data_IF_223303048040
#
_entry.id   IF_223303048040
#
_cell.length_a   1.000
_cell.length_b   1.000
_cell.length_c   1.000
_cell.angle_alpha   90.00
_cell.angle_beta   90.00
_cell.angle_gamma   90.00
#
_symmetry.space_group_name_H-M   'P 1'
#
loop_
_entity.id
_entity.type
_entity.pdbx_description
1 polymer ?
#
# COMPACT_ATOMS: atom_id res chain seq x y z
N UNK A 1 -34.69 27.58 -36.55
CA UNK A 1 -34.50 27.78 -34.93
C UNK A 1 -33.93 29.27 -34.77
N UNK A 2 -32.86 29.30 -35.05
CA UNK A 2 -32.35 30.45 -34.70
C UNK A 2 -32.86 31.58 -34.84
N UNK A 3 -33.75 32.14 -36.30
CA UNK A 3 -34.42 33.32 -36.66
C UNK A 3 -35.91 33.12 -35.75
N UNK A 4 -36.31 32.17 -35.08
CA UNK A 4 -37.51 31.90 -34.47
C UNK A 4 -37.22 32.10 -32.69
N UNK A 5 -36.01 31.38 -32.43
CA UNK A 5 -35.35 32.29 -31.32
C UNK A 5 -35.32 33.25 -30.61
N UNK A 6 -34.60 34.24 -31.95
CA UNK A 6 -34.53 35.55 -31.74
C UNK A 6 -36.06 36.37 -31.96
N UNK A 7 -36.85 36.22 -32.76
CA UNK A 7 -38.54 36.36 -32.82
C UNK A 7 -39.27 36.35 -31.09
N UNK A 8 -38.91 35.05 -30.30
CA UNK A 8 -39.27 35.15 -29.35
C UNK A 8 -38.80 35.59 -28.21
N UNK A 9 -37.93 36.35 -28.23
CA UNK A 9 -36.53 37.37 -27.12
C UNK A 9 -37.09 38.14 -27.61
N UNK A 10 -37.39 38.68 -28.44
CA UNK A 10 -37.64 39.95 -28.95
C UNK A 10 -39.58 40.67 -29.10
N UNK A 11 -39.92 39.43 -28.78
CA UNK A 11 -41.88 39.38 -28.32
C UNK A 11 -41.76 38.99 -26.80
N UNK A 12 -40.96 38.84 -25.65
CA UNK A 12 -41.09 38.55 -24.40
C UNK A 12 -40.65 40.12 -24.33
N UNK A 13 -39.92 41.17 -24.83
CA UNK A 13 -40.04 42.21 -24.68
C UNK A 13 -41.05 43.33 -25.08
N UNK A 14 -41.71 42.90 -25.39
CA UNK A 14 -42.81 43.43 -26.28
C UNK A 14 -42.49 44.13 -27.89
N UNK A 15 -41.63 43.71 -28.30
CA UNK A 15 -40.87 44.12 -29.67
C UNK A 15 -41.40 43.67 -30.73
N UNK A 16 -41.54 42.02 -30.52
CA UNK A 16 -41.67 41.18 -31.97
C UNK A 16 -42.90 40.93 -32.86
N UNK A 17 -43.95 42.02 -32.39
CA UNK A 17 -45.43 41.60 -33.17
C UNK A 17 -45.67 40.63 -33.16
N UNK A 18 -46.90 40.00 -33.69
CA UNK A 18 -47.95 38.92 -33.49
C UNK A 18 -47.42 37.98 -33.72
N UNK A 19 -46.56 37.97 -34.23
CA UNK A 19 -45.60 36.13 -34.76
C UNK A 19 -45.26 35.65 -33.51
N UNK A 20 -44.48 36.53 -32.53
CA UNK A 20 -43.74 35.92 -31.48
C UNK A 20 -45.02 35.65 -30.53
N UNK A 21 -46.02 36.32 -29.88
CA UNK A 21 -47.00 36.10 -29.33
C UNK A 21 -47.44 34.78 -29.58
N UNK A 22 -48.11 34.37 -31.09
CA UNK A 22 -48.40 33.11 -31.11
C UNK A 22 -47.78 32.12 -30.64
N UNK A 23 -46.51 31.89 -30.76
CA UNK A 23 -45.23 31.46 -30.20
C UNK A 23 -44.86 31.21 -29.24
N UNK A 24 -44.70 31.83 -28.02
CA UNK A 24 -45.29 32.34 -26.52
C UNK A 24 -46.05 31.74 -25.94
N UNK A 25 -47.20 32.55 -26.52
CA UNK A 25 -48.56 32.35 -25.76
C UNK A 25 -48.58 33.72 -24.66
N UNK A 26 -49.80 33.40 -23.52
CA UNK A 26 -49.62 34.12 -22.32
C UNK A 26 -48.51 34.65 -22.19
N UNK A 27 -48.28 35.82 -21.66
CA UNK A 27 -46.92 35.98 -20.83
C UNK A 27 -46.89 35.10 -19.40
N UNK A 28 -46.88 34.06 -19.07
CA UNK A 28 -47.26 33.30 -17.72
C UNK A 28 -45.93 32.44 -17.93
N UNK A 29 -45.24 32.40 -16.88
CA UNK A 29 -44.47 30.68 -16.46
C UNK A 29 -44.21 29.80 -17.03
N UNK A 30 -45.00 29.06 -18.22
CA UNK A 30 -45.45 28.05 -19.11
C UNK A 30 -44.63 29.16 -20.57
N UNK A 31 -44.89 29.91 -21.36
CA UNK A 31 -44.23 30.85 -22.08
C UNK A 31 -42.86 31.38 -22.06
N UNK A 32 -42.45 31.78 -20.47
CA UNK A 32 -41.06 31.86 -20.29
C UNK A 32 -40.25 30.39 -20.90
N UNK A 33 -40.96 28.95 -19.94
CA UNK A 33 -40.21 27.72 -20.37
C UNK A 33 -40.05 27.13 -21.85
N UNK A 34 -41.25 27.78 -23.03
CA UNK A 34 -41.00 27.32 -23.92
C UNK A 34 -39.74 28.33 -25.08
N UNK A 35 -39.66 29.59 -24.50
CA UNK A 35 -38.56 30.65 -24.83
C UNK A 35 -37.24 30.06 -24.59
N UNK A 36 -36.95 29.70 -23.06
CA UNK A 36 -35.85 29.37 -22.78
C UNK A 36 -35.22 27.84 -23.58
N UNK A 37 -36.74 27.00 -23.78
CA UNK A 37 -36.58 25.68 -24.14
C UNK A 37 -36.19 25.63 -26.43
N UNK A 38 -36.13 27.26 -26.75
CA UNK A 38 -36.30 27.56 -28.02
C UNK A 38 -34.58 27.46 -27.87
N UNK A 39 -34.38 28.42 -27.12
CA UNK A 39 -32.88 29.16 -27.11
C UNK A 39 -31.95 27.62 -26.73
N UNK A 40 -31.87 27.04 -25.92
CA UNK A 40 -31.27 26.16 -25.73
C UNK A 40 -31.31 24.79 -27.09
N UNK A 41 -32.28 24.65 -27.65
CA UNK A 41 -32.12 24.37 -29.35
C UNK A 41 -31.60 24.82 -30.04
N UNK A 42 -31.81 26.23 -29.81
CA UNK A 42 -30.91 26.67 -30.99
C UNK A 42 -29.38 26.77 -30.68
N UNK A 43 -29.08 27.36 -29.57
CA UNK A 43 -27.20 26.49 -29.43
C UNK A 43 -27.25 25.74 -29.58
N UNK A 44 -28.10 24.34 -29.63
CA UNK A 44 -27.41 23.07 -29.70
C UNK A 44 -27.33 22.80 -31.02
N UNK A 45 -28.12 23.24 -32.12
CA UNK A 45 -28.19 23.45 -33.66
C UNK A 45 -27.07 24.59 -34.03
N UNK A 46 -26.33 25.19 -33.68
CA UNK A 46 -25.66 26.22 -33.47
C UNK A 46 -23.98 25.98 -33.93
N UNK A 47 -23.55 25.02 -32.98
CA UNK A 47 -22.93 24.50 -32.26
C UNK A 47 -22.71 22.94 -31.73
N UNK A 48 -22.89 22.25 -32.51
CA UNK A 48 -22.99 20.76 -31.61
C UNK A 48 -22.07 20.34 -31.08
N UNK A 49 -20.75 20.50 -31.02
CA UNK A 49 -19.50 20.23 -30.80
C UNK A 49 -18.90 20.77 -29.61
N UNK A 50 -19.58 21.90 -29.16
CA UNK A 50 -19.38 23.09 -28.09
C UNK A 50 -20.55 22.55 -27.19
N UNK A 51 -21.43 22.36 -27.49
CA UNK A 51 -22.62 22.02 -26.50
C UNK A 51 -22.34 20.56 -26.10
N UNK A 52 -21.99 19.97 -26.88
CA UNK A 52 -20.76 18.54 -26.29
C UNK A 52 -20.00 18.44 -25.60
N UNK A 53 -19.15 19.04 -25.43
CA UNK A 53 -18.25 19.48 -24.39
C UNK A 53 -18.23 19.95 -23.66
N UNK A 54 -19.31 21.17 -23.46
CA UNK A 54 -19.83 21.34 -22.15
C UNK A 54 -20.58 20.36 -20.93
N UNK A 55 -21.29 19.75 -21.62
CA UNK A 55 -22.13 18.92 -21.36
C UNK A 55 -21.30 17.55 -20.80
N UNK A 56 -20.32 17.29 -21.36
CA UNK A 56 -19.40 15.88 -21.18
C UNK A 56 -19.21 16.74 -19.68
N UNK A 57 -18.36 17.85 -19.93
CA UNK A 57 -16.89 18.74 -18.53
C UNK A 57 -18.20 18.64 -17.36
N UNK A 58 -19.37 18.93 -17.55
CA UNK A 58 -20.83 18.58 -16.32
C UNK A 58 -20.66 17.11 -15.91
N UNK A 59 -21.16 16.11 -16.83
CA UNK A 59 -20.90 15.27 -16.13
C UNK A 59 -19.90 14.59 -15.69
N UNK A 60 -18.31 14.77 -15.89
CA UNK A 60 -17.49 14.48 -15.18
C UNK A 60 -17.12 15.59 -13.51
N UNK A 61 -17.23 16.79 -13.65
CA UNK A 61 -17.79 17.51 -12.54
C UNK A 61 -18.78 17.07 -11.68
N UNK A 62 -20.01 16.62 -11.67
CA UNK A 62 -21.02 16.02 -11.09
C UNK A 62 -20.63 14.54 -10.48
N UNK A 63 -20.34 13.58 -11.02
CA UNK A 63 -19.13 12.53 -11.09
C UNK A 63 -18.07 12.56 -9.56
N UNK A 64 -17.28 13.74 -9.90
CA UNK A 64 -16.52 14.30 -9.09
C UNK A 64 -17.24 14.65 -7.70
N UNK A 65 -18.07 15.34 -7.61
CA UNK A 65 -18.87 15.65 -6.33
C UNK A 65 -19.46 14.27 -5.55
N UNK A 66 -19.96 13.64 -6.66
CA UNK A 66 -20.63 12.57 -6.05
C UNK A 66 -19.53 11.20 -5.40
N UNK A 67 -18.21 11.46 -5.93
CA UNK A 67 -17.17 10.80 -5.26
C UNK A 67 -16.53 11.51 -3.63
N UNK A 68 -16.93 12.35 -2.98
CA UNK A 68 -16.50 12.76 -1.84
C UNK A 68 -17.56 12.13 -1.12
N UNK A 69 -16.76 10.64 -0.79
CA UNK A 69 -17.72 10.10 0.44
C UNK A 69 -17.07 11.33 1.23
N UNK A 70 -17.78 11.50 2.51
CA UNK A 70 -17.09 12.13 4.05
C UNK A 70 -16.72 10.66 4.31
N UNK A 71 -15.63 10.91 4.34
CA UNK A 71 -14.52 9.60 5.45
C UNK A 71 -15.00 9.36 6.49
N UNK A 72 -15.33 7.72 6.87
CA UNK A 72 -15.88 7.91 7.93
C UNK A 72 -14.99 8.14 9.34
N UNK A 73 -16.14 9.41 9.80
CA UNK A 73 -15.25 9.74 11.42
C UNK A 73 -14.95 8.52 12.46
N UNK A 74 -13.76 9.16 12.57
CA UNK A 74 -13.22 8.08 14.03
C UNK A 74 -14.02 7.48 14.61
N UNK A 75 -14.53 6.50 14.91
CA UNK A 75 -15.40 5.99 15.73
C UNK A 75 -14.35 5.50 16.71
N UNK A 76 -14.58 6.77 17.96
CA UNK A 76 -14.11 6.46 19.30
C UNK A 76 -14.13 5.51 19.78
N UNK A 77 -13.90 4.10 19.76
CA UNK A 77 -13.82 2.96 20.30
C UNK A 77 -13.82 3.64 21.74
N UNK A 78 -15.86 3.90 22.37
CA UNK A 78 -16.06 3.60 23.76
C UNK A 78 -15.44 2.31 24.01
N UNK A 79 -14.79 2.11 24.55
CA UNK A 79 -14.97 0.68 25.39
C UNK A 79 -15.55 0.57 26.44
N UNK A 80 -16.25 -0.58 26.93
CA UNK A 80 -17.35 -0.70 28.35
C UNK A 80 -16.81 0.02 29.58
N UNK A 81 -16.90 0.67 30.35
CA UNK A 81 -16.98 1.16 31.67
C UNK A 81 -16.59 -0.20 32.20
N UNK A 82 -15.43 -0.03 32.92
CA UNK A 82 -14.98 -1.16 33.80
C UNK A 82 -14.70 -0.34 34.81
N UNK A 83 -15.73 -0.19 35.87
CA UNK A 83 -15.72 0.09 36.93
C UNK A 83 -13.87 -0.34 37.89
N UNK A 84 -13.32 1.02 38.01
CA UNK A 84 -12.31 1.02 38.99
C UNK A 84 -12.98 0.47 40.49
N UNK A 85 -12.52 -0.85 40.92
CA UNK A 85 -12.19 -1.03 42.26
C UNK A 85 -10.87 -1.57 42.66
N UNK A 86 -10.95 -1.32 43.75
CA UNK A 86 -9.30 -1.07 44.12
C UNK A 86 -8.64 -2.21 43.99
N UNK A 87 -7.11 -2.10 44.29
CA UNK A 87 -5.98 -3.48 44.12
C UNK A 87 -5.92 -4.35 45.44
N UNK A 88 -6.54 -5.10 45.52
CA UNK A 88 -6.60 -6.12 46.12
C UNK A 88 -5.05 -6.68 46.45
N UNK A 89 -4.20 -7.04 47.33
CA UNK A 89 -2.70 -7.10 47.63
C UNK A 89 -2.86 -8.26 47.32
N UNK A 90 -1.35 -9.07 46.94
CA UNK A 90 -1.35 -11.05 46.87
C UNK A 90 -1.20 -11.19 47.75
N UNK A 91 -1.71 -12.58 47.86
CA UNK A 91 -2.27 -13.04 49.11
C UNK A 91 -0.71 -13.31 50.30
N UNK A 92 -0.94 -13.00 51.45
CA UNK A 92 -0.20 -12.87 52.67
C UNK A 92 -0.56 -14.61 52.81
N UNK A 93 0.40 -15.79 52.61
CA UNK A 93 0.71 -16.92 53.24
C UNK A 93 0.79 -16.62 54.68
N UNK A 94 0.14 -16.58 55.38
CA UNK A 94 0.22 -17.23 56.81
C UNK A 94 1.55 -17.92 57.36
N UNK A 95 2.55 -17.00 58.26
CA UNK A 95 3.62 -17.51 59.23
C UNK A 95 3.20 -18.02 60.05
N UNK A 96 2.79 -19.67 60.24
CA UNK A 96 3.00 -20.29 61.20
C UNK A 96 4.20 -20.24 61.97
N UNK A 97 4.58 -20.40 62.97
CA UNK A 97 5.82 -19.70 64.17
C UNK A 97 6.88 -20.73 63.92
N UNK A 98 8.30 -20.42 63.90
CA UNK A 98 9.14 -21.01 64.04
C UNK A 98 8.83 -21.58 65.61
N UNK A 99 8.68 -22.44 65.85
CA UNK A 99 9.51 -23.45 67.44
C UNK A 99 10.97 -23.81 67.19
N UNK A 100 11.41 -23.16 67.53
CA UNK A 100 13.06 -23.27 68.12
C UNK A 100 13.07 -24.51 68.64
N UNK A 101 13.25 -25.62 68.39
CA UNK A 101 13.75 -26.96 69.54
C UNK A 101 15.24 -26.98 69.02
N UNK A 102 16.15 -26.29 69.51
CA UNK A 102 17.57 -26.94 69.84
C UNK A 102 17.28 -28.26 70.31
N UNK A 103 17.89 -29.27 69.52
CA UNK A 103 18.48 -30.39 69.94
C UNK A 103 19.97 -30.53 69.09
N UNK A 104 21.20 -30.42 69.57
CA UNK A 104 21.93 -30.98 69.34
C UNK A 104 22.26 -32.38 69.73
N UNK A 105 22.40 -33.31 68.50
CA UNK A 105 22.72 -34.45 68.72
C UNK A 105 23.74 -34.62 67.51
N UNK A 106 25.02 -35.18 67.64
CA UNK A 106 26.05 -35.55 67.04
C UNK A 106 25.62 -37.51 66.63
N UNK A 107 25.63 -37.34 65.21
CA UNK A 107 25.29 -38.89 64.71
C UNK A 107 25.28 -38.51 63.19
N UNK A 108 26.85 -39.16 62.55
CA UNK A 108 26.90 -39.79 61.10
C UNK A 108 25.76 -40.75 61.23
N UNK A 109 25.48 -41.11 60.07
CA UNK A 109 24.97 -42.62 59.39
C UNK A 109 25.25 -42.49 58.03
N UNK A 110 26.72 -43.52 58.01
CA UNK A 110 26.66 -43.58 56.64
C UNK A 110 25.85 -44.66 56.07
N UNK A 111 24.90 -43.75 55.31
CA UNK A 111 23.82 -44.47 54.26
C UNK A 111 24.51 -45.27 52.91
N UNK A 112 24.18 -46.53 53.01
CA UNK A 112 24.73 -47.32 52.01
C UNK A 112 23.75 -46.69 50.20
N UNK A 113 24.41 -46.49 49.42
CA UNK A 113 23.55 -45.76 48.40
C UNK A 113 22.58 -47.18 48.00
N UNK A 114 21.35 -46.52 47.51
CA UNK A 114 20.31 -47.49 47.12
C UNK A 114 20.14 -47.53 45.54
N UNK A 115 19.59 -48.24 45.02
CA UNK A 115 19.87 -48.63 43.47
C UNK A 115 19.40 -47.03 42.67
N UNK A 116 17.90 -46.75 43.17
CA UNK A 116 17.45 -45.48 42.37
C UNK A 116 18.34 -44.13 42.44
N UNK A 117 19.52 -44.37 43.38
CA UNK A 117 20.28 -43.10 43.09
C UNK A 117 21.65 -43.34 42.28
N UNK A 118 21.89 -44.67 41.85
CA UNK A 118 22.78 -45.04 40.77
C UNK A 118 22.09 -44.78 39.36
N UNK A 119 20.82 -45.14 39.28
CA UNK A 119 20.14 -44.55 38.14
C UNK A 119 20.07 -43.40 37.48
N UNK A 120 20.24 -42.49 38.96
CA UNK A 120 19.88 -40.97 38.69
C UNK A 120 21.25 -40.60 38.50
N UNK A 121 22.07 -41.71 38.91
CA UNK A 121 23.73 -40.87 38.44
C UNK A 121 24.44 -41.17 37.23
N UNK A 122 23.41 -42.70 36.50
CA UNK A 122 23.64 -43.13 35.22
C UNK A 122 22.79 -42.10 34.13
N UNK A 123 21.90 -41.57 34.86
CA UNK A 123 21.00 -40.77 33.84
C UNK A 123 21.83 -39.34 33.53
N UNK A 124 22.35 -38.89 34.94
CA UNK A 124 22.87 -37.18 34.91
C UNK A 124 24.10 -37.98 34.13
N UNK A 125 24.95 -38.68 34.28
CA UNK A 125 26.15 -38.86 33.47
C UNK A 125 25.72 -38.84 31.97
N UNK A 126 24.81 -39.87 31.50
CA UNK A 126 24.79 -39.71 30.34
C UNK A 126 23.95 -38.30 29.19
N UNK A 127 23.11 -37.94 30.88
CA UNK A 127 23.08 -36.33 29.75
C UNK A 127 24.05 -35.20 29.98
N UNK A 128 24.91 -35.87 31.12
CA UNK A 128 26.11 -34.84 31.23
C UNK A 128 27.54 -35.20 29.78
N UNK A 129 27.25 -36.41 29.27
CA UNK A 129 28.32 -36.75 28.29
C UNK A 129 26.96 -36.81 26.97
N UNK A 130 26.15 -36.32 27.08
CA UNK A 130 25.41 -35.96 25.70
C UNK A 130 25.79 -34.34 25.59
N UNK A 131 25.25 -33.82 26.55
CA UNK A 131 24.98 -32.09 26.32
C UNK A 131 26.45 -31.04 27.05
N UNK A 132 27.23 -31.71 27.03
CA UNK A 132 28.89 -31.34 27.76
C UNK A 132 28.79 -30.39 29.33
N UNK A 133 30.15 -29.97 29.59
CA UNK A 133 29.68 -29.69 30.73
C UNK A 133 28.64 -27.90 30.66
N UNK A 134 27.61 -27.94 31.34
CA UNK A 134 27.20 -26.94 31.61
C UNK A 134 27.92 -25.43 31.94
N UNK A 135 28.19 -24.39 31.63
CA UNK A 135 28.84 -22.93 32.11
C UNK A 135 28.32 -23.27 33.51
N UNK A 136 29.37 -22.46 34.59
CA UNK A 136 28.71 -22.26 36.02
C UNK A 136 28.15 -21.45 35.62
N UNK A 137 26.89 -20.97 36.48
CA UNK A 137 25.72 -20.39 36.40
C UNK A 137 26.25 -18.95 37.51
N UNK A 138 25.97 -17.98 36.27
CA UNK A 138 26.64 -16.50 37.08
C UNK A 138 25.31 -16.34 37.63
N UNK A 139 25.72 -16.28 39.22
CA UNK A 139 24.44 -16.03 39.83
C UNK A 139 24.62 -14.42 40.08
N UNK A 140 23.23 -13.49 40.05
CA UNK A 140 23.78 -12.33 40.04
C UNK A 140 21.98 -12.22 41.09
N UNK A 141 22.34 -11.42 42.51
CA UNK A 141 21.34 -11.47 43.68
C UNK A 141 20.59 -12.09 43.69
N UNK A 142 20.70 -13.93 43.17
CA UNK A 142 20.25 -14.96 43.98
C UNK A 142 19.17 -15.38 42.10
N UNK A 143 19.54 -14.65 41.13
CA UNK A 143 18.60 -15.36 40.00
C UNK A 143 19.88 -15.98 39.18
N UNK A 144 19.61 -17.24 39.08
CA UNK A 144 20.84 -18.22 37.80
C UNK A 144 20.80 -17.70 36.33
N UNK A 145 21.51 -16.95 35.57
CA UNK A 145 21.11 -17.12 34.58
C UNK A 145 21.68 -18.06 33.68
N UNK A 146 20.34 -18.64 32.70
CA UNK A 146 20.67 -19.66 31.84
C UNK A 146 21.92 -19.61 30.92
N UNK A 147 22.28 -21.15 30.75
CA UNK A 147 23.15 -20.68 29.51
C UNK A 147 22.98 -20.39 28.39
N UNK A 148 23.62 -19.66 27.08
CA UNK A 148 23.17 -19.37 26.41
C UNK A 148 22.73 -20.84 25.42
N UNK A 149 23.83 -21.74 25.24
CA UNK A 149 23.15 -23.05 24.65
C UNK A 149 22.36 -23.80 24.59
N UNK A 150 21.11 -23.07 25.67
CA UNK A 150 19.93 -23.57 25.92
C UNK A 150 19.21 -23.12 24.06
N UNK A 151 19.76 -22.02 23.72
CA UNK A 151 19.47 -21.60 22.29
C UNK A 151 19.80 -22.47 20.78
N UNK A 152 19.14 -23.03 19.99
CA UNK A 152 19.56 -23.55 18.51
C UNK A 152 20.31 -22.78 17.91
N UNK A 153 21.63 -23.14 17.11
CA UNK A 153 22.11 -22.18 16.36
C UNK A 153 21.50 -22.45 15.19
N UNK A 154 21.64 -21.03 14.54
CA UNK A 154 20.61 -20.81 13.29
C UNK A 154 22.18 -21.02 12.15
N UNK A 155 21.25 -22.11 10.81
CA UNK A 155 22.05 -22.21 9.90
C UNK A 155 22.23 -21.10 9.33
N UNK A 156 23.74 -20.77 8.67
CA UNK A 156 24.56 -19.59 7.50
C UNK A 156 23.66 -20.15 6.64
N UNK A 157 23.32 -19.06 5.90
CA UNK A 157 22.21 -18.92 4.26
C UNK A 157 22.87 -18.05 3.63
N UNK A 158 24.20 -19.04 2.83
CA UNK A 158 24.67 -17.71 1.69
C UNK A 158 23.49 -17.67 0.83
N UNK A 159 23.15 -15.82 0.41
CA UNK A 159 22.90 -15.47 -0.70
C UNK A 159 23.35 -15.38 -2.00
N UNK A 160 23.34 -16.36 -2.29
CA UNK A 160 23.80 -16.19 -4.33
C UNK A 160 23.68 -14.89 -4.84
N UNK A 161 24.62 -14.12 -5.09
CA UNK A 161 24.55 -13.13 -6.08
C UNK A 161 24.44 -13.00 -6.94
N UNK A 162 24.50 -14.24 -7.93
CA UNK A 162 24.10 -14.89 -9.28
C UNK A 162 22.79 -14.62 -9.51
N UNK A 163 21.96 -15.06 -8.93
CA UNK A 163 20.57 -15.18 -9.04
C UNK A 163 19.83 -13.60 -8.84
N UNK A 164 20.34 -12.62 -7.70
CA UNK A 164 19.90 -11.44 -7.82
C UNK A 164 20.13 -10.80 -9.02
N UNK A 165 21.15 -10.97 -9.68
CA UNK A 165 21.18 -10.21 -10.89
C UNK A 165 20.02 -10.36 -11.96
N UNK A 166 20.32 -12.06 -11.77
CA UNK A 166 18.81 -12.70 -12.89
C UNK A 166 17.48 -11.94 -12.93
N UNK A 167 16.91 -11.89 -11.35
CA UNK A 167 15.79 -11.05 -10.85
C UNK A 167 16.13 -9.71 -11.14
N UNK A 168 17.31 -8.94 -11.08
CA UNK A 168 16.97 -7.96 -11.83
C UNK A 168 16.46 -7.61 -12.98
N UNK A 169 17.14 -8.38 -13.83
CA UNK A 169 16.68 -7.94 -15.16
C UNK A 169 15.21 -8.39 -15.01
N UNK A 170 15.40 -9.38 -14.73
CA UNK A 170 13.42 -10.19 -14.35
C UNK A 170 12.73 -9.04 -14.41
N UNK A 171 12.73 -7.97 -13.42
CA UNK A 171 12.08 -6.48 -12.83
C UNK A 171 12.07 -5.35 -14.58
N UNK A 172 13.49 -5.52 -14.68
CA UNK A 172 13.80 -4.60 -16.00
C UNK A 172 12.47 -4.62 -17.03
N UNK A 173 12.86 -5.76 -17.37
CA UNK A 173 11.78 -6.59 -18.18
C UNK A 173 10.58 -6.56 -18.29
N UNK A 174 9.89 -6.91 -16.82
CA UNK A 174 8.66 -6.75 -16.58
C UNK A 174 8.11 -5.50 -16.48
N UNK A 175 8.55 -4.68 -16.23
CA UNK A 175 8.51 -2.96 -16.06
C UNK A 175 8.40 -2.69 -17.41
N UNK A 176 9.62 -3.21 -18.14
CA UNK A 176 9.20 -3.09 -19.89
C UNK A 176 7.86 -3.38 -20.67
N UNK A 177 7.59 -4.39 -20.07
CA UNK A 177 6.33 -4.98 -20.84
C UNK A 177 4.85 -3.90 -20.33
N UNK A 178 5.19 -3.45 -18.93
CA UNK A 178 3.66 -2.81 -18.61
C UNK A 178 4.09 -1.21 -19.02
N UNK A 179 4.99 -0.79 -20.18
CA UNK A 179 5.67 0.46 -20.58
C UNK A 179 5.85 1.03 -20.08
N UNK A 180 7.04 0.98 -18.43
CA UNK A 180 7.76 1.55 -17.65
C UNK A 180 8.56 1.56 -17.88
N UNK A 181 9.71 2.67 -19.01
CA UNK A 181 11.23 2.62 -18.92
C UNK A 181 11.61 2.33 -17.00
N UNK A 182 12.21 1.49 -16.96
CA UNK A 182 13.39 1.72 -15.17
C UNK A 182 14.35 0.33 -15.25
N UNK A 183 14.98 1.07 -14.58
CA UNK A 183 16.86 0.20 -14.22
C UNK A 183 16.93 -0.15 -12.85
N UNK A 184 17.26 -1.23 -12.55
CA UNK A 184 18.16 -1.62 -11.21
C UNK A 184 19.02 -0.91 -10.82
N UNK A 185 19.78 -0.47 -10.17
CA UNK A 185 20.59 0.43 -9.64
C UNK A 185 21.47 -0.24 -8.85
N UNK A 186 20.67 -0.79 -7.73
CA UNK A 186 21.09 -1.04 -6.12
C UNK A 186 20.21 -2.57 -5.74
N UNK A 187 20.99 -3.27 -5.02
CA UNK A 187 20.58 -4.76 -4.59
C UNK A 187 21.27 -4.57 -3.32
N UNK A 188 20.04 -4.53 -2.23
CA UNK A 188 20.10 -5.10 -0.89
C UNK A 188 19.98 -6.36 -0.83
N UNK A 189 20.50 -7.52 -0.27
CA UNK A 189 20.21 -8.76 0.02
C UNK A 189 20.58 -8.82 1.85
N UNK A 190 18.39 -9.11 1.98
CA UNK A 190 18.43 -9.12 3.20
C UNK A 190 18.18 -10.98 3.93
N UNK A 191 17.93 -11.13 4.97
CA UNK A 191 17.99 -12.43 5.66
C UNK A 191 16.11 -13.43 4.58
N UNK A 192 15.33 -12.45 4.71
CA UNK A 192 14.04 -12.68 4.37
C UNK A 192 13.63 -12.17 2.83
N UNK A 193 14.03 -11.01 3.01
CA UNK A 193 13.69 -10.48 1.42
C UNK A 193 14.92 -9.75 0.82
N UNK A 194 15.02 -9.72 -0.50
CA UNK A 194 15.69 -8.93 -1.44
C UNK A 194 15.14 -7.87 -1.58
N UNK A 195 15.64 -6.51 -1.39
CA UNK A 195 15.14 -4.90 -1.80
C UNK A 195 16.14 -4.48 -3.30
N UNK A 196 15.34 -4.73 -4.25
CA UNK A 196 16.09 -3.98 -5.45
C UNK A 196 15.86 -2.89 -5.59
N UNK A 197 16.64 -1.71 -5.57
CA UNK A 197 16.48 0.08 -5.88
C UNK A 197 16.69 0.28 -7.87
N UNK A 198 15.13 0.63 -8.00
CA UNK A 198 14.75 1.01 -9.47
C UNK A 198 14.92 1.94 -9.14
N UNK A 199 15.63 2.76 -10.67
CA UNK A 199 15.77 4.19 -11.29
C UNK A 199 14.69 4.38 -12.15
N UNK A 200 13.47 4.91 -12.13
CA UNK A 200 12.59 5.31 -13.01
C UNK A 200 13.60 5.83 -14.51
N UNK A 201 12.68 5.22 -15.43
CA UNK A 201 13.32 5.72 -17.07
C UNK A 201 12.79 7.13 -17.61
N UNK A 202 12.64 6.92 -18.55
CA UNK A 202 11.47 8.39 -19.57
C UNK A 202 10.26 7.39 -20.33
N UNK A 203 9.40 7.94 -20.17
CA UNK A 203 8.67 7.65 -20.85
C UNK A 203 8.16 8.51 -22.21
N UNK A 204 8.66 7.63 -23.40
CA UNK A 204 9.00 8.47 -24.72
C UNK A 204 7.36 8.66 -25.62
N UNK A 205 6.62 9.32 -25.81
CA UNK A 205 5.85 9.26 -26.77
C UNK A 205 6.26 9.34 -28.21
N UNK A 206 6.28 8.35 -29.09
CA UNK A 206 6.58 8.50 -30.69
C UNK A 206 4.95 8.68 -31.64
N UNK A 207 5.16 9.55 -32.47
CA UNK A 207 4.06 9.50 -33.68
C UNK A 207 4.79 9.54 -34.69
N UNK A 208 4.07 8.51 -35.76
CA UNK A 208 4.52 8.25 -36.75
C UNK A 208 3.60 9.73 -37.49
N UNK A 209 4.57 10.65 -38.23
CA UNK A 209 4.10 11.76 -39.54
C UNK A 209 4.47 11.26 -40.76
N UNK A 210 3.43 11.19 -41.52
CA UNK A 210 3.58 10.74 -42.86
C UNK A 210 3.54 12.13 -43.73
N UNK A 211 4.89 12.42 -43.76
CA UNK A 211 5.89 13.14 -45.48
C UNK A 211 5.22 12.78 -46.52
N UNK A 212 4.51 14.07 -47.12
CA UNK A 212 4.60 13.62 -48.54
C UNK A 212 5.41 14.35 -49.68
N UNK A 213 6.35 13.43 -50.25
CA UNK A 213 7.34 14.12 -51.32
C UNK A 213 6.67 14.86 -52.24
N UNK A 214 7.56 15.91 -52.84
CA UNK A 214 7.34 16.22 -54.12
C UNK A 214 6.13 15.41 -55.36
N UNK A 215 7.05 14.08 -55.40
CA UNK A 215 6.49 13.53 -56.29
C UNK A 215 5.32 12.14 -55.97
N UNK A 216 4.67 13.00 -54.30
CA UNK A 216 3.21 12.14 -54.16
C UNK A 216 3.37 10.68 -53.28
N UNK A 217 4.83 10.36 -53.24
CA UNK A 217 5.30 9.11 -51.96
C UNK A 217 5.47 10.00 -50.53
N UNK A 218 4.40 8.95 -50.03
CA UNK A 218 4.03 9.16 -48.79
C UNK A 218 5.17 8.14 -47.72
N UNK A 219 6.41 9.22 -46.98
CA UNK A 219 7.24 8.42 -46.06
C UNK A 219 6.71 8.48 -44.70
N UNK A 220 6.85 7.85 -43.99
CA UNK A 220 6.79 7.69 -42.71
C UNK A 220 7.80 7.67 -41.73
N UNK A 221 7.94 8.30 -41.22
CA UNK A 221 9.28 8.94 -39.86
C UNK A 221 8.28 8.58 -38.84
N UNK A 222 8.62 7.93 -37.88
CA UNK A 222 8.58 8.02 -36.25
C UNK A 222 9.33 9.36 -35.65
N UNK A 223 8.69 9.88 -34.60
CA UNK A 223 9.31 11.07 -34.31
C UNK A 223 9.10 11.12 -32.87
N UNK A 224 10.21 11.71 -32.50
CA UNK A 224 9.80 11.03 -30.55
C UNK A 224 9.34 12.54 -30.14
N UNK A 225 7.90 12.53 -29.81
CA UNK A 225 6.89 14.44 -29.38
C UNK A 225 7.59 14.78 -28.32
N UNK A 226 7.35 13.74 -26.96
CA UNK A 226 8.07 14.26 -25.96
C UNK A 226 8.67 13.14 -25.03
N UNK A 227 9.68 13.33 -24.51
CA UNK A 227 10.39 12.71 -23.17
C UNK A 227 9.95 12.98 -21.75
N UNK A 228 9.18 12.33 -20.84
CA UNK A 228 9.17 12.79 -19.39
C UNK A 228 9.38 11.85 -18.64
N UNK A 229 9.72 12.23 -17.31
CA UNK A 229 10.20 11.17 -16.50
C UNK A 229 9.51 10.18 -16.60
N UNK A 230 9.32 8.89 -16.12
CA UNK A 230 8.56 8.10 -15.49
C UNK A 230 7.96 8.29 -14.14
N UNK A 231 6.63 8.72 -14.01
CA UNK A 231 5.73 8.62 -12.83
C UNK A 231 6.23 7.88 -11.56
N UNK A 232 6.24 8.02 -10.56
CA UNK A 232 6.74 7.41 -9.19
C UNK A 232 5.25 6.29 -8.95
N UNK A 233 4.30 6.95 -9.41
CA UNK A 233 2.87 6.94 -8.82
C UNK A 233 2.72 5.38 -9.99
N UNK A 234 3.28 5.41 -11.61
CA UNK A 234 2.95 4.68 -12.48
C UNK A 234 4.05 3.43 -12.15
N UNK A 235 4.98 3.37 -11.33
CA UNK A 235 5.49 1.76 -10.82
C UNK A 235 4.71 1.41 -9.40
N UNK A 236 4.36 2.56 -8.84
CA UNK A 236 3.68 1.60 -7.50
C UNK A 236 2.14 1.09 -7.70
N UNK A 237 1.76 1.90 -8.74
CA UNK A 237 -0.08 1.32 -8.95
C UNK A 237 0.58 -0.49 -9.87
N UNK A 238 1.32 -0.77 -10.40
CA UNK A 238 2.02 -1.91 -10.65
C UNK A 238 2.57 -3.03 -9.65
N UNK A 239 2.53 -2.83 -8.21
CA UNK A 239 2.56 -3.79 -7.72
C UNK A 239 1.73 -5.28 -7.75
N UNK A 240 1.19 -5.35 -7.79
CA UNK A 240 -0.05 -6.58 -8.07
C UNK A 240 0.92 -7.20 -9.41
N UNK A 241 0.81 -6.88 -10.45
CA UNK A 241 1.05 -7.27 -11.93
C UNK A 241 2.81 -7.79 -12.14
N UNK A 242 3.62 -6.91 -11.43
CA UNK A 242 4.61 -6.88 -10.84
C UNK A 242 4.93 -8.41 -10.07
N UNK A 243 4.23 -8.68 -9.08
CA UNK A 243 3.82 -9.90 -8.15
C UNK A 243 3.48 -10.85 -9.35
N UNK A 244 2.42 -10.87 -9.85
CA UNK A 244 2.24 -11.57 -10.79
C UNK A 244 2.99 -12.40 -12.03
N UNK A 245 3.74 -11.02 -12.55
CA UNK A 245 4.86 -11.32 -13.36
C UNK A 245 5.75 -11.83 -13.30
N UNK A 246 6.77 -11.96 -12.03
CA UNK A 246 7.77 -12.33 -11.14
C UNK A 246 7.45 -13.90 -10.60
N UNK A 247 6.03 -14.12 -10.43
CA UNK A 247 5.85 -15.19 -9.50
C UNK A 247 6.18 -15.16 -7.92
N UNK A 248 5.81 -14.14 -8.20
CA UNK A 248 6.30 -13.54 -6.27
C UNK A 248 4.78 -13.72 -5.49
N UNK A 249 5.01 -13.79 -4.00
CA UNK A 249 3.72 -14.10 -3.44
C UNK A 249 3.42 -12.81 -2.97
N UNK A 250 3.97 -11.37 -2.92
CA UNK A 250 3.45 -10.37 -2.75
C UNK A 250 5.10 -9.63 -3.50
N UNK A 251 5.01 -8.28 -3.69
CA UNK A 251 5.59 -7.49 -4.04
C UNK A 251 5.70 -5.81 -2.95
N UNK A 252 6.22 -5.26 -1.90
CA UNK A 252 6.26 -4.19 -1.64
C UNK A 252 7.15 -3.21 -2.31
N UNK A 253 6.72 -1.54 -2.55
CA UNK A 253 7.11 -0.73 -3.47
C UNK A 253 7.24 0.43 -2.34
N UNK A 254 8.43 1.06 -1.79
CA UNK A 254 8.98 2.13 -1.37
C UNK A 254 9.49 3.18 -2.03
N UNK A 255 8.32 4.13 -2.16
CA UNK A 255 8.77 5.31 -3.49
C UNK A 255 8.31 6.59 -2.50
N UNK A 256 9.32 7.26 -2.34
CA UNK A 256 10.76 7.13 -3.08
C UNK A 256 11.68 6.73 -1.70
N UNK A 257 12.56 5.94 -1.97
CA UNK A 257 13.24 5.17 -0.81
C UNK A 257 13.97 6.54 -0.26
N UNK A 258 13.93 6.54 1.75
CA UNK A 258 14.55 7.94 1.49
C UNK A 258 15.81 8.15 1.63
N UNK A 259 16.41 9.17 1.31
CA UNK A 259 17.77 10.02 0.94
C UNK A 259 17.90 8.87 -0.47
N UNK A 260 18.07 8.40 -1.36
CA UNK A 260 17.87 8.30 -2.38
C UNK A 260 16.72 8.03 -3.45
N UNK A 261 17.10 8.63 -4.82
CA UNK A 261 16.25 9.00 -5.87
C UNK A 261 16.02 7.73 -6.85
N UNK A 262 15.49 6.89 -6.02
CA UNK A 262 15.53 5.15 -6.59
C UNK A 262 13.62 4.89 -5.88
N UNK A 263 13.05 3.83 -5.94
CA UNK A 263 11.96 3.33 -6.18
C UNK A 263 12.35 1.60 -5.29
N UNK A 264 12.19 1.72 -4.04
CA UNK A 264 12.52 -0.19 -3.91
C UNK A 264 11.78 -0.98 -3.91
N UNK A 265 11.71 -1.88 -4.35
CA UNK A 265 11.02 -2.92 -4.64
C UNK A 265 11.28 -4.17 -4.14
N UNK A 266 10.95 -5.07 -2.82
CA UNK A 266 10.87 -5.89 -1.95
C UNK A 266 10.27 -7.16 -2.14
#
# INVERSE_FOLDING_TARGET
AFILAIWGILAFFGLGGSFGRNIIGNPDFVGALRLLGLVVIGIILVAPGVCFRLLLSFTSWVGEQLKKRPAPEEATYIGPTTTEEPISTPPTIPQEPLTRETEAGAGTPVLTPTEGQQELRQVAQEVWKKYGESPALVTVDGWRLPPIDILDSAPEVEFGQADNMQRAKLIEDALASYGVEAKVVQINAGPTVTQFGVEPGWDRKMKEIKERDKDGNVKARLEEISKTRVKVERITSLANDLALALAAPSIRIEAPVPGKSIVGID
#
